data_IF_315963021447
#
_entry.id   IF_315963021447
#
_cell.length_a   1.000
_cell.length_b   1.000
_cell.length_c   1.000
_cell.angle_alpha   90.00
_cell.angle_beta   90.00
_cell.angle_gamma   90.00
#
_symmetry.space_group_name_H-M   'P 1'
#
loop_
_entity.id
_entity.type
_entity.pdbx_description
1 polymer ?
#
# COMPACT_ATOMS: atom_id res chain seq x y z
N UNK A 1 14.95 -5.57 32.36
CA UNK A 1 15.39 -6.14 31.02
C UNK A 1 14.79 -5.64 30.01
N UNK A 2 15.36 -5.40 28.99
CA UNK A 2 15.50 -4.65 27.55
C UNK A 2 14.98 -5.83 26.44
N UNK A 3 13.60 -4.83 25.71
CA UNK A 3 13.45 -7.32 25.17
C UNK A 3 14.70 -7.26 24.06
N UNK A 4 14.62 -8.50 23.49
CA UNK A 4 15.98 -9.02 22.61
C UNK A 4 15.50 -8.08 20.96
N UNK A 5 15.90 -8.18 20.48
CA UNK A 5 15.78 -7.84 18.97
C UNK A 5 14.40 -9.20 18.24
N UNK A 6 14.79 -10.14 18.46
CA UNK A 6 13.76 -11.03 18.28
C UNK A 6 12.38 -10.81 18.74
N UNK A 7 12.20 -10.45 20.05
CA UNK A 7 11.13 -10.22 20.40
C UNK A 7 10.46 -8.50 20.21
N UNK A 8 11.14 -8.05 19.76
CA UNK A 8 10.94 -6.59 19.12
C UNK A 8 10.30 -6.72 17.50
N UNK A 9 10.89 -7.84 17.09
CA UNK A 9 10.51 -8.22 15.57
C UNK A 9 8.96 -8.95 15.65
N UNK A 10 9.01 -9.68 16.74
CA UNK A 10 7.32 -10.23 16.78
C UNK A 10 6.52 -8.97 17.21
N UNK A 11 6.68 -8.39 18.51
CA UNK A 11 5.71 -7.34 18.47
C UNK A 11 5.37 -6.64 17.25
N UNK A 12 6.36 -6.22 16.88
CA UNK A 12 6.03 -6.06 15.18
C UNK A 12 5.35 -6.06 14.29
N UNK A 13 5.38 -7.27 14.16
CA UNK A 13 4.97 -8.08 13.19
C UNK A 13 3.44 -8.51 13.73
N UNK A 14 3.11 -8.44 15.29
CA UNK A 14 1.86 -8.44 15.56
C UNK A 14 1.22 -7.46 15.72
N UNK A 15 1.71 -6.15 15.30
CA UNK A 15 0.93 -5.22 15.66
C UNK A 15 1.17 -4.69 14.14
N UNK A 16 1.24 -5.22 13.13
CA UNK A 16 0.95 -4.74 11.85
C UNK A 16 -0.74 -5.80 11.37
N UNK A 17 0.05 -6.99 11.98
CA UNK A 17 -1.37 -7.48 11.70
C UNK A 17 -2.54 -7.19 12.44
N UNK A 18 -2.40 -6.78 13.40
CA UNK A 18 -3.63 -6.36 14.42
C UNK A 18 -4.42 -5.03 14.09
N UNK A 19 -3.83 -3.99 12.75
CA UNK A 19 -4.56 -3.16 11.88
C UNK A 19 -5.05 -2.83 11.22
N UNK A 20 -5.15 -4.28 10.61
CA UNK A 20 -6.70 -4.46 9.23
C UNK A 20 -5.22 -3.90 7.64
N UNK A 21 -4.25 -3.41 7.89
CA UNK A 21 -3.47 -3.37 6.41
C UNK A 21 -2.84 -4.82 6.07
N UNK A 22 -3.19 -4.92 5.13
CA UNK A 22 -2.68 -5.83 4.64
C UNK A 22 -1.18 -5.10 3.75
N UNK A 23 -0.01 -5.75 3.91
CA UNK A 23 1.02 -5.54 2.93
C UNK A 23 1.29 -6.16 1.68
N UNK A 24 1.42 -5.36 0.14
CA UNK A 24 1.49 -6.08 -1.08
C UNK A 24 2.71 -5.56 -1.52
N UNK A 25 3.29 -6.97 -2.56
CA UNK A 25 4.23 -6.18 -3.09
C UNK A 25 3.94 -6.60 -4.61
N UNK A 26 3.98 -5.36 -5.17
CA UNK A 26 3.69 -5.44 -6.90
C UNK A 26 4.90 -5.17 -7.53
N UNK A 27 5.28 -5.98 -8.35
CA UNK A 27 6.04 -5.74 -9.40
C UNK A 27 5.37 -4.63 -10.41
N UNK A 28 5.93 -3.76 -11.10
CA UNK A 28 5.85 -3.11 -12.33
C UNK A 28 6.74 -2.85 -12.90
N UNK A 29 6.39 -2.25 -14.63
CA UNK A 29 7.67 -1.50 -15.06
C UNK A 29 8.03 -0.36 -14.81
N UNK A 30 9.24 0.03 -15.45
CA UNK A 30 9.97 1.46 -15.15
C UNK A 30 9.17 2.57 -15.45
N UNK A 31 8.60 2.35 -16.49
CA UNK A 31 7.78 3.52 -17.10
C UNK A 31 6.59 3.49 -16.55
N UNK A 32 5.93 3.01 -15.97
CA UNK A 32 4.90 3.13 -14.91
C UNK A 32 5.32 3.45 -13.44
N UNK A 33 6.34 2.98 -13.27
CA UNK A 33 6.96 3.52 -11.69
C UNK A 33 7.37 5.40 -11.98
N UNK A 34 7.19 5.58 -13.10
CA UNK A 34 7.81 6.83 -13.46
C UNK A 34 6.23 7.67 -13.23
N UNK A 35 5.62 7.31 -14.03
CA UNK A 35 3.87 7.81 -14.29
C UNK A 35 3.42 8.12 -13.10
N UNK A 36 3.67 6.91 -12.01
CA UNK A 36 3.00 6.98 -10.46
C UNK A 36 3.65 7.91 -9.91
N UNK A 37 5.08 8.11 -9.87
CA UNK A 37 6.30 9.28 -9.59
C UNK A 37 5.03 10.47 -9.88
N UNK A 38 4.91 10.66 -11.00
CA UNK A 38 4.94 12.22 -11.41
C UNK A 38 3.42 12.39 -11.16
N UNK A 39 2.51 11.64 -11.26
CA UNK A 39 0.76 11.30 -10.34
C UNK A 39 0.91 11.88 -9.06
N UNK A 40 1.51 11.17 -8.01
CA UNK A 40 1.60 11.74 -7.13
C UNK A 40 2.55 12.81 -6.59
N UNK A 41 3.14 13.50 -7.77
CA UNK A 41 3.73 14.83 -7.29
C UNK A 41 2.65 15.91 -7.55
N UNK A 42 1.79 15.88 -8.80
CA UNK A 42 0.71 16.42 -8.71
C UNK A 42 -0.75 16.12 -8.35
N UNK A 43 -0.94 15.17 -7.80
CA UNK A 43 -2.22 15.36 -6.92
C UNK A 43 -1.50 15.41 -5.32
N UNK A 44 -0.50 15.53 -5.13
CA UNK A 44 -0.22 15.64 -3.79
C UNK A 44 -0.58 14.55 -2.76
N UNK A 45 0.33 13.26 -3.01
CA UNK A 45 -0.49 12.31 -2.41
C UNK A 45 0.56 11.36 -2.37
N UNK A 46 0.69 10.12 -1.80
CA UNK A 46 1.28 9.21 -1.84
C UNK A 46 1.15 7.67 -2.80
N UNK A 47 2.86 7.12 -3.14
CA UNK A 47 1.78 6.12 -4.08
C UNK A 47 1.41 4.94 -3.51
N UNK A 48 0.64 4.82 -1.98
CA UNK A 48 0.04 4.38 -1.54
C UNK A 48 -1.60 4.62 -1.35
N UNK A 49 -1.79 5.79 -1.23
CA UNK A 49 -2.89 6.86 -1.46
C UNK A 49 -3.43 6.43 -3.13
N UNK A 50 -2.66 6.82 -4.01
CA UNK A 50 -2.50 6.44 -5.49
C UNK A 50 -3.34 5.14 -5.41
N UNK A 51 -2.59 4.23 -4.84
CA UNK A 51 -2.92 3.09 -5.58
C UNK A 51 -4.15 2.32 -4.71
N UNK A 52 -4.59 2.80 -3.94
CA UNK A 52 -5.75 2.42 -2.92
C UNK A 52 -6.59 3.10 -3.74
N UNK A 53 -6.86 4.70 -4.02
CA UNK A 53 -7.92 5.48 -5.38
C UNK A 53 -7.84 4.36 -6.59
N UNK A 54 -6.85 3.87 -6.99
CA UNK A 54 -7.02 3.27 -8.33
C UNK A 54 -7.81 1.69 -8.17
N UNK A 55 -7.51 1.38 -6.72
CA UNK A 55 -7.97 -0.34 -6.71
C UNK A 55 -9.69 0.17 -6.19
N UNK A 56 -10.11 1.24 -5.90
CA UNK A 56 -11.25 1.33 -5.41
C UNK A 56 -11.99 1.92 -6.43
N UNK A 57 -11.72 3.23 -7.15
CA UNK A 57 -11.97 3.45 -8.78
C UNK A 57 -12.71 2.00 -9.84
N UNK A 58 -10.92 1.05 -9.68
CA UNK A 58 -11.73 -0.03 -10.56
C UNK A 58 -12.71 -1.08 -10.25
N UNK A 59 -12.29 -1.58 -8.78
CA UNK A 59 -13.99 -2.47 -8.42
C UNK A 59 -14.89 -1.64 -7.89
N UNK A 60 -15.36 -0.07 -7.91
CA UNK A 60 -16.31 0.40 -8.62
C UNK A 60 -17.30 0.47 -9.92
N UNK A 61 -16.19 0.40 -10.79
CA UNK A 61 -16.37 0.55 -12.42
C UNK A 61 -16.42 -1.38 -12.64
N UNK A 62 -16.13 -2.17 -11.56
CA UNK A 62 -16.94 -3.95 -12.29
C UNK A 62 -18.13 -3.82 -11.74
N UNK A 63 -18.10 -3.68 -10.50
CA UNK A 63 -19.16 -3.68 -9.28
C UNK A 63 -20.15 -3.03 -9.54
N UNK A 64 -19.94 -2.28 -9.88
CA UNK A 64 -21.46 -1.42 -10.78
C UNK A 64 -21.86 -1.44 -11.92
N UNK A 65 -21.13 -2.21 -12.38
CA UNK A 65 -21.80 -2.99 -13.72
C UNK A 65 -22.76 -3.84 -13.76
N UNK A 66 -23.41 -4.35 -12.68
CA UNK A 66 -23.98 -5.04 -12.52
C UNK A 66 -25.46 -4.70 -12.10
#
# INVERSE_FOLDING_TARGET
MPLSEAERQKRYRQRVQAKGKKRYQVLVSSQVAEHAQELCERLDCSKGELFSRLIEDEYQRVACKA
#
